data_IF_296166259483
#
_entry.id   IF_296166259483
#
_cell.length_a   1.000
_cell.length_b   1.000
_cell.length_c   1.000
_cell.angle_alpha   90.00
_cell.angle_beta   90.00
_cell.angle_gamma   90.00
#
_symmetry.space_group_name_H-M   'P 1'
#
loop_
_entity.id
_entity.type
_entity.pdbx_description
1 polymer ?
#
# COMPACT_ATOMS: atom_id res chain seq x y z
N UNK A 1 -15.58 -24.66 15.71
CA UNK A 1 -14.64 -24.68 16.92
C UNK A 1 -13.69 -23.26 17.25
N UNK A 2 -13.17 -23.24 17.97
CA UNK A 2 -12.86 -21.59 18.64
C UNK A 2 -10.95 -21.58 18.55
N UNK A 3 -10.55 -21.14 17.98
CA UNK A 3 -9.12 -20.52 18.25
C UNK A 3 -8.80 -20.33 19.31
N UNK A 4 -8.15 -20.47 20.07
CA UNK A 4 -8.11 -20.27 21.86
C UNK A 4 -6.59 -18.84 22.21
N UNK A 5 -5.80 -18.72 20.60
CA UNK A 5 -4.90 -17.47 20.98
C UNK A 5 -5.57 -16.36 19.99
N UNK A 6 -6.74 -15.98 19.89
CA UNK A 6 -7.28 -14.80 19.51
C UNK A 6 -6.77 -13.66 19.72
N UNK A 7 -7.10 -13.36 21.36
CA UNK A 7 -6.64 -12.28 22.04
C UNK A 7 -5.31 -11.41 21.42
N UNK A 8 -4.24 -12.32 21.10
CA UNK A 8 -2.85 -12.24 21.02
C UNK A 8 -3.17 -12.58 19.57
N UNK A 9 -3.72 -12.72 18.62
CA UNK A 9 -3.54 -12.49 17.17
C UNK A 9 -4.24 -11.16 17.12
N UNK A 10 -5.56 -10.68 17.44
CA UNK A 10 -5.86 -9.16 17.66
C UNK A 10 -5.14 -8.43 17.72
N UNK A 11 -4.06 -8.68 19.05
CA UNK A 11 -3.27 -7.57 19.75
C UNK A 11 -1.91 -7.32 18.65
N UNK A 12 -1.70 -8.49 18.04
CA UNK A 12 -0.59 -8.30 16.77
C UNK A 12 -1.55 -7.35 15.85
N UNK A 13 -2.46 -7.98 15.51
CA UNK A 13 -3.21 -6.68 14.30
C UNK A 13 -3.27 -5.88 14.73
N UNK A 14 -3.74 -5.21 16.00
CA UNK A 14 -3.72 -3.96 16.06
C UNK A 14 -2.08 -3.03 16.40
N UNK A 15 -1.15 -3.89 16.58
CA UNK A 15 0.49 -3.78 16.33
C UNK A 15 0.53 -3.13 14.83
N UNK A 16 0.36 -4.21 13.86
CA UNK A 16 0.45 -3.66 12.72
C UNK A 16 -0.28 -2.44 12.26
N UNK A 17 -1.64 -2.37 12.74
CA UNK A 17 -2.53 -0.93 12.30
C UNK A 17 -1.67 -0.52 13.17
N UNK A 18 -1.25 0.03 14.20
CA UNK A 18 -0.87 1.36 14.82
C UNK A 18 0.71 1.59 13.66
N UNK A 19 1.44 0.76 13.50
CA UNK A 19 2.57 0.28 12.70
C UNK A 19 2.10 1.31 11.23
N UNK A 20 1.23 1.02 10.61
CA UNK A 20 0.64 1.35 9.34
C UNK A 20 0.27 2.86 9.56
N UNK A 21 -0.36 3.17 10.63
CA UNK A 21 -0.78 4.54 10.49
C UNK A 21 0.46 5.68 11.28
N UNK A 22 1.48 4.97 11.95
CA UNK A 22 2.42 5.98 12.01
C UNK A 22 3.28 6.34 10.92
N UNK A 23 2.98 7.66 10.85
CA UNK A 23 3.54 8.46 9.54
C UNK A 23 4.97 8.60 9.32
N UNK A 24 5.71 8.07 10.20
CA UNK A 24 7.29 8.08 10.18
C UNK A 24 7.91 6.64 9.92
N UNK A 25 7.12 5.62 9.63
CA UNK A 25 7.14 4.56 9.17
C UNK A 25 6.34 4.91 6.91
N UNK A 26 6.02 5.83 6.70
CA UNK A 26 5.32 6.17 5.48
C UNK A 26 6.57 6.28 4.91
N UNK A 27 6.62 6.09 3.31
CA UNK A 27 7.84 6.52 2.04
C UNK A 27 6.84 6.89 1.43
N UNK A 28 7.27 7.93 0.81
CA UNK A 28 6.60 8.91 -0.16
C UNK A 28 7.06 8.44 -1.89
N UNK A 29 5.92 8.04 -2.82
CA UNK A 29 5.75 7.53 -4.00
C UNK A 29 6.09 8.36 -4.79
N UNK A 30 7.54 8.84 -5.57
CA UNK A 30 7.72 10.23 -6.34
C UNK A 30 7.29 9.70 -7.90
N UNK A 31 6.75 10.96 -8.74
CA UNK A 31 5.98 11.15 -9.59
C UNK A 31 6.50 12.50 -10.30
N UNK A 32 7.73 12.65 -11.15
CA UNK A 32 8.06 13.77 -11.64
C UNK A 32 7.18 14.39 -12.48
N UNK A 33 7.30 15.81 -12.43
CA UNK A 33 5.41 16.52 -12.99
C UNK A 33 5.99 15.74 -14.59
N UNK A 34 7.21 15.74 -15.57
CA UNK A 34 7.62 15.90 -16.82
C UNK A 34 7.01 14.65 -17.19
N UNK A 35 7.16 13.36 -15.54
CA UNK A 35 7.24 11.65 -16.45
C UNK A 35 5.30 12.09 -16.20
N UNK A 36 4.68 12.13 -15.93
CA UNK A 36 2.96 11.91 -15.22
C UNK A 36 2.55 12.84 -15.87
N UNK A 37 2.42 13.43 -17.20
CA UNK A 37 1.78 14.17 -17.99
C UNK A 37 1.58 12.87 -19.40
N UNK A 38 2.76 12.29 -19.85
CA UNK A 38 2.64 10.50 -20.40
C UNK A 38 2.94 9.35 -19.72
N UNK A 39 2.60 9.71 -18.05
CA UNK A 39 2.84 8.74 -17.15
C UNK A 39 3.64 7.76 -18.05
N UNK A 40 5.17 8.01 -18.24
CA UNK A 40 6.32 7.08 -18.03
C UNK A 40 6.79 6.68 -17.03
N UNK A 41 6.64 5.37 -17.21
CA UNK A 41 6.73 4.16 -16.23
C UNK A 41 8.06 3.93 -15.92
N UNK A 42 8.94 4.01 -16.68
CA UNK A 42 10.77 4.41 -16.88
C UNK A 42 11.24 5.08 -15.56
N UNK A 43 10.62 6.42 -16.55
CA UNK A 43 11.01 7.27 -15.54
C UNK A 43 10.68 7.73 -14.06
N UNK A 44 9.46 7.04 -13.93
CA UNK A 44 8.90 7.27 -12.76
C UNK A 44 9.23 5.83 -11.10
N UNK A 45 9.96 4.24 -12.29
CA UNK A 45 10.61 3.64 -11.80
C UNK A 45 11.91 3.93 -11.38
N UNK A 46 12.51 4.40 -11.63
CA UNK A 46 14.04 5.16 -12.07
C UNK A 46 14.29 6.19 -10.99
N UNK A 47 13.19 7.03 -10.58
CA UNK A 47 13.11 7.74 -9.26
C UNK A 47 12.23 7.09 -7.87
N UNK A 48 11.69 5.99 -8.42
CA UNK A 48 11.42 5.30 -6.90
C UNK A 48 12.30 3.77 -6.73
N UNK A 49 13.18 3.63 -7.23
CA UNK A 49 14.01 2.61 -7.72
C UNK A 49 14.64 2.02 -6.12
N UNK A 50 14.97 2.84 -4.80
CA UNK A 50 15.14 2.47 -4.04
C UNK A 50 14.37 2.32 -3.18
N UNK A 51 13.12 2.92 -3.00
CA UNK A 51 12.02 2.38 -2.55
C UNK A 51 11.55 0.81 -2.95
N UNK A 52 11.24 0.98 -4.64
CA UNK A 52 11.10 -0.09 -4.52
C UNK A 52 12.06 -1.48 -4.60
N UNK A 53 13.27 -1.41 -4.13
CA UNK A 53 14.55 -2.23 -3.63
C UNK A 53 14.26 -2.52 -1.88
N UNK A 54 13.69 -1.62 -1.29
CA UNK A 54 13.64 -1.32 -0.06
C UNK A 54 12.22 -2.29 0.22
N UNK A 55 11.64 -2.22 -1.10
CA UNK A 55 10.20 -3.59 -0.59
C UNK A 55 10.29 -4.88 -1.44
N UNK A 56 11.07 -5.16 -2.18
CA UNK A 56 11.13 -6.39 -2.33
C UNK A 56 12.17 -7.73 -1.55
N UNK A 57 11.23 -8.41 -1.56
CA UNK A 57 11.84 -9.62 -0.81
C UNK A 57 11.23 -9.38 0.84
N UNK A 58 11.16 -7.86 1.13
CA UNK A 58 10.49 -8.20 2.56
C UNK A 58 9.16 -7.97 2.38
N UNK A 59 8.74 -7.07 2.02
CA UNK A 59 7.17 -6.82 2.44
C UNK A 59 6.36 -8.03 2.21
N UNK A 60 5.30 -8.39 3.23
CA UNK A 60 4.11 -8.77 2.82
C UNK A 60 2.70 -8.33 3.16
N UNK A 61 2.44 -7.46 3.99
CA UNK A 61 1.23 -6.31 4.32
C UNK A 61 1.87 -4.92 3.30
N UNK A 62 0.99 -4.05 3.24
CA UNK A 62 1.15 -3.09 2.50
C UNK A 62 0.19 -2.03 2.75
N UNK A 63 0.39 -0.61 2.72
CA UNK A 63 -0.99 0.10 2.83
C UNK A 63 -0.30 1.37 1.76
N UNK A 64 -1.87 2.05 1.17
CA UNK A 64 -1.59 3.37 0.07
C UNK A 64 -2.27 4.47 0.75
N UNK A 65 -1.60 5.39 1.11
CA UNK A 65 -2.03 7.26 1.39
C UNK A 65 -2.27 7.83 0.12
N UNK A 66 -3.21 8.96 0.74
CA UNK A 66 -3.38 9.66 -0.11
C UNK A 66 -2.83 11.29 0.88
N UNK A 67 -2.07 11.76 0.54
CA UNK A 67 -1.86 13.40 0.96
C UNK A 67 -2.31 14.71 -0.25
N UNK A 68 -3.32 15.36 0.49
CA UNK A 68 -3.92 16.31 -0.50
C UNK A 68 -3.32 17.43 0.12
N UNK A 69 -2.68 18.44 -1.29
CA UNK A 69 -1.19 19.56 -1.21
C UNK A 69 -2.10 20.32 0.69
N UNK A 70 -3.20 20.33 0.81
CA UNK A 70 -4.04 21.56 1.56
C UNK A 70 -4.78 20.54 3.17
N UNK A 71 -3.94 19.25 3.08
CA UNK A 71 -4.19 18.64 4.03
C UNK A 71 -2.94 17.85 5.06
N UNK A 72 -2.76 18.31 6.56
CA UNK A 72 -1.52 18.00 7.69
C UNK A 72 -1.37 16.64 7.32
N UNK A 73 -2.57 15.85 7.02
CA UNK A 73 -2.80 14.37 7.57
C UNK A 73 -2.92 13.20 6.11
N UNK A 74 -1.95 12.28 5.89
CA UNK A 74 -2.64 11.34 5.06
C UNK A 74 -3.80 10.57 5.31
N UNK A 75 -4.55 10.29 4.46
CA UNK A 75 -5.78 9.23 4.38
C UNK A 75 -5.42 8.27 3.90
N UNK A 76 -5.87 7.05 4.36
CA UNK A 76 -5.72 5.84 4.37
C UNK A 76 -6.87 5.14 2.57
N UNK A 77 -5.91 4.91 2.00
CA UNK A 77 -6.80 4.80 0.61
C UNK A 77 -6.68 3.08 0.96
N UNK A 78 -5.73 2.01 0.42
CA UNK A 78 -5.96 0.93 0.68
C UNK A 78 -5.14 0.01 1.49
N UNK A 79 -5.27 -0.64 1.91
CA UNK A 79 -4.55 -2.10 2.29
C UNK A 79 -4.34 -3.41 1.52
N UNK A 80 -3.11 -4.00 1.47
CA UNK A 80 -2.87 -4.75 0.44
C UNK A 80 -2.09 -5.87 1.30
N UNK A 81 -1.95 -7.21 0.36
CA UNK A 81 -1.29 -7.82 1.12
C UNK A 81 -0.57 -8.76 -0.33
N UNK A 82 1.19 -9.37 0.28
CA UNK A 82 1.54 -10.44 -0.91
C UNK A 82 2.33 -10.95 -0.72
N UNK A 83 3.04 -11.95 -1.47
CA UNK A 83 4.03 -12.44 -1.07
C UNK A 83 5.50 -12.16 -1.24
N UNK A 84 6.27 -11.96 -0.01
CA UNK A 84 7.66 -11.24 -0.27
C UNK A 84 8.32 -11.11 -1.26
N UNK A 85 8.04 -12.58 -2.21
CA UNK A 85 8.97 -12.63 -3.43
C UNK A 85 8.47 -12.01 -4.53
N UNK A 86 7.11 -11.52 -4.13
CA UNK A 86 6.45 -10.50 -5.39
C UNK A 86 5.96 -9.30 -4.81
N UNK A 87 6.69 -8.82 -3.80
CA UNK A 87 6.34 -7.57 -3.31
C UNK A 87 6.52 -6.35 -4.12
N UNK A 88 7.35 -6.36 -5.00
CA UNK A 88 8.18 -5.12 -5.38
C UNK A 88 6.91 -5.28 -6.80
N UNK A 89 6.74 -6.61 -7.58
CA UNK A 89 5.70 -6.38 -8.46
C UNK A 89 4.56 -5.94 -8.37
N UNK A 90 3.56 -6.11 -7.24
CA UNK A 90 2.57 -6.10 -6.47
C UNK A 90 2.66 -4.49 -6.71
N UNK A 91 3.62 -4.05 -5.43
CA UNK A 91 3.41 -2.22 -5.76
C UNK A 91 3.58 -1.47 -6.73
N UNK A 92 4.56 -2.30 -7.89
CA UNK A 92 5.06 -1.62 -9.41
C UNK A 92 3.33 -1.83 -9.67
N UNK A 93 2.40 -2.62 -10.00
CA UNK A 93 1.20 -2.62 -10.20
C UNK A 93 0.09 -1.91 -9.72
N UNK A 94 0.49 -1.34 -8.78
CA UNK A 94 -0.89 -0.43 -8.35
C UNK A 94 0.11 0.82 -8.38
N UNK A 95 0.89 0.91 -8.60
CA UNK A 95 1.41 2.67 -8.19
C UNK A 95 1.74 3.19 -9.38
N UNK A 96 2.71 2.21 -10.25
CA UNK A 96 3.43 2.43 -11.51
C UNK A 96 2.44 2.51 -12.94
N UNK A 97 2.47 1.03 -12.84
CA UNK A 97 2.22 0.40 -14.08
C UNK A 97 1.64 -0.57 -14.46
N UNK A 98 0.54 -1.17 -14.97
CA UNK A 98 -1.00 -1.39 -15.31
C UNK A 98 -0.33 -3.18 -15.39
N UNK A 99 -0.97 -3.91 -14.10
CA UNK A 99 -1.15 -5.63 -14.35
C UNK A 99 -2.29 -5.75 -15.20
N UNK A 100 -2.41 -6.29 -16.34
CA UNK A 100 -3.29 -7.10 -17.08
C UNK A 100 -4.87 -6.98 -16.54
N UNK A 101 -4.78 -7.51 -15.37
CA UNK A 101 -6.30 -7.75 -14.75
C UNK A 101 -6.77 -6.82 -13.55
N UNK A 102 -5.65 -6.11 -12.56
CA UNK A 102 -5.86 -5.22 -11.80
C UNK A 102 -5.63 -3.84 -11.33
N UNK A 103 -6.05 -3.26 -13.10
CA UNK A 103 -5.75 -2.16 -13.46
C UNK A 103 -6.60 -0.65 -12.57
N UNK A 104 -7.66 -1.12 -11.64
CA UNK A 104 -8.08 -0.37 -10.96
C UNK A 104 -7.81 0.99 -10.09
N UNK A 105 -6.47 -0.07 -8.83
CA UNK A 105 -5.89 0.92 -8.35
C UNK A 105 -4.92 2.21 -9.02
N UNK A 106 -4.37 1.50 -10.06
CA UNK A 106 -3.37 2.21 -10.79
C UNK A 106 -4.38 3.21 -11.24
N UNK A 107 -5.24 3.11 -12.06
CA UNK A 107 -6.15 4.30 -12.29
C UNK A 107 -6.28 5.69 -11.16
N UNK A 108 -6.89 5.38 -10.05
CA UNK A 108 -6.98 5.68 -8.89
C UNK A 108 -5.79 6.42 -8.58
N UNK A 109 -4.66 6.24 -8.42
CA UNK A 109 -3.42 6.67 -8.05
C UNK A 109 -2.87 8.33 -9.28
N UNK A 110 -3.22 7.35 -10.70
CA UNK A 110 -3.27 8.43 -11.63
C UNK A 110 -3.93 9.79 -11.50
N UNK A 111 -5.21 9.42 -10.98
CA UNK A 111 -5.97 10.50 -10.76
C UNK A 111 -5.69 11.69 -9.85
N UNK A 112 -5.10 10.96 -8.42
CA UNK A 112 -4.49 11.43 -7.66
C UNK A 112 -3.30 12.56 -8.08
N UNK A 113 -2.34 11.85 -8.62
CA UNK A 113 -1.32 12.31 -8.98
C UNK A 113 -1.36 13.68 -9.97
N UNK A 114 -2.15 13.63 -10.66
CA UNK A 114 -2.72 14.72 -12.03
C UNK A 114 -3.73 16.25 -11.34
N UNK A 115 -4.04 15.73 -9.92
CA UNK A 115 -4.49 16.60 -9.29
C UNK A 115 -3.92 16.89 -8.13
N UNK A 116 -2.55 16.95 -8.26
CA UNK A 116 -1.30 17.10 -7.39
C UNK A 116 -1.08 16.52 -5.89
N UNK A 117 -1.86 15.89 -5.90
CA UNK A 117 -1.88 14.97 -4.26
C UNK A 117 -0.99 14.31 -4.46
N UNK A 118 -0.12 13.71 -3.10
CA UNK A 118 1.16 12.60 -2.60
C UNK A 118 0.63 11.88 -2.29
N UNK A 119 1.17 10.76 -3.06
CA UNK A 119 1.16 8.82 -2.44
C UNK A 119 1.76 8.53 -1.32
N UNK A 120 1.93 7.84 -0.43
CA UNK A 120 2.51 7.31 0.50
C UNK A 120 2.46 6.34 0.87
N UNK A 121 3.31 5.75 0.90
CA UNK A 121 3.23 3.71 1.23
C UNK A 121 4.02 3.84 2.74
N UNK A 122 3.20 2.66 3.62
CA UNK A 122 3.83 2.18 4.62
C UNK A 122 3.72 0.26 4.45
N UNK A 123 5.13 -0.21 4.59
CA UNK A 123 5.11 -1.64 3.86
C UNK A 123 5.71 -2.15 5.33
N UNK A 124 5.59 -3.42 5.74
CA UNK A 124 6.25 -4.77 6.83
C UNK A 124 6.69 -5.93 6.67
N UNK A 125 7.15 -6.36 6.30
CA UNK A 125 7.52 -8.03 7.26
C UNK A 125 6.76 -8.52 7.86
N UNK A 126 5.73 -9.47 8.39
CA UNK A 126 5.23 -10.54 9.00
C UNK A 126 5.47 -12.18 8.90
N UNK A 127 5.73 -12.96 10.17
CA UNK A 127 5.69 -13.93 9.93
C UNK A 127 4.73 -14.88 11.18
N UNK A 128 4.68 -16.09 10.70
CA UNK A 128 4.94 -16.83 8.96
C UNK A 128 3.74 -16.20 8.23
N UNK A 129 4.86 -16.66 6.65
CA UNK A 129 4.02 -15.33 5.73
C UNK A 129 2.63 -15.60 5.03
N UNK A 130 2.24 -16.94 5.92
CA UNK A 130 0.61 -17.10 5.62
C UNK A 130 -0.28 -16.54 6.40
N UNK A 131 0.13 -16.21 7.45
CA UNK A 131 -0.51 -15.53 8.55
C UNK A 131 -1.17 -13.80 7.97
N UNK A 132 -0.56 -13.26 7.26
CA UNK A 132 -1.13 -12.20 5.85
C UNK A 132 -2.61 -12.31 5.55
N UNK A 133 -3.02 -13.35 5.16
CA UNK A 133 -4.14 -13.11 5.15
C UNK A 133 -5.35 -12.86 5.66
N UNK A 134 -5.33 -13.33 6.94
CA UNK A 134 -5.85 -13.27 8.33
C UNK A 134 -5.72 -11.39 8.59
N UNK A 135 -4.33 -11.55 8.71
CA UNK A 135 -4.15 -9.93 9.03
C UNK A 135 -4.66 -9.03 8.05
N UNK A 136 -4.60 -9.16 7.04
CA UNK A 136 -5.42 -7.98 5.82
C UNK A 136 -6.63 -7.92 5.75
N UNK A 137 -7.36 -8.88 6.06
CA UNK A 137 -8.89 -8.90 6.27
C UNK A 137 -9.23 -8.48 8.08
N UNK A 138 -8.78 -8.40 8.82
CA UNK A 138 -8.55 -7.98 9.93
C UNK A 138 -8.60 -6.50 9.83
N UNK A 139 -7.31 -6.16 9.13
CA UNK A 139 -6.86 -4.37 8.76
C UNK A 139 -8.24 -4.06 8.46
N UNK A 140 -8.44 -4.56 7.09
CA UNK A 140 -9.61 -3.88 6.26
C UNK A 140 -10.95 -3.63 7.16
N UNK A 141 -11.14 -4.76 7.90
CA UNK A 141 -12.47 -4.70 8.84
C UNK A 141 -12.00 -3.50 10.10
N UNK A 142 -10.94 -3.11 10.37
CA UNK A 142 -10.68 -1.70 11.28
C UNK A 142 -10.63 -0.56 10.59
N UNK A 143 -10.34 -0.70 9.74
CA UNK A 143 -10.16 0.16 8.61
C UNK A 143 -11.51 0.47 7.36
N UNK A 144 -12.32 1.11 7.78
CA UNK A 144 -13.47 1.02 6.82
C UNK A 144 -13.62 1.95 5.84
N UNK A 145 -13.09 2.93 6.25
CA UNK A 145 -12.44 3.91 5.17
C UNK A 145 -11.90 3.83 4.29
N UNK A 146 -11.13 2.67 4.74
CA UNK A 146 -10.24 2.48 3.36
C UNK A 146 -10.69 2.00 2.16
N UNK A 147 -11.35 2.97 1.03
CA UNK A 147 -12.55 3.17 0.09
C UNK A 147 -11.86 2.02 -1.30
N UNK A 148 -10.33 2.10 -1.46
CA UNK A 148 -9.98 1.14 -2.41
C UNK A 148 -10.65 -0.41 -2.34
N UNK A 149 -10.05 -0.54 -0.83
CA UNK A 149 -10.45 -2.39 -0.41
C UNK A 149 -11.99 -2.72 -0.76
N UNK A 150 -12.97 -1.67 -1.30
CA UNK A 150 -14.33 -2.14 -1.17
C UNK A 150 -14.96 -2.02 -2.38
N UNK A 151 -13.95 -1.14 -3.84
CA UNK A 151 -14.03 -1.93 -5.05
C UNK A 151 -13.81 -3.46 -5.54
N UNK A 152 -13.15 -4.22 -4.73
CA UNK A 152 -12.76 -5.66 -4.70
C UNK A 152 -13.88 -6.41 -4.31
N UNK A 153 -14.79 -6.03 -3.55
CA UNK A 153 -15.51 -7.13 -3.19
C UNK A 153 -17.16 -7.19 -3.94
#
# INVERSE_FOLDING_TARGET
MKFEGIAQLNEFVLSINDFIHNEENHSVVQYPRNSVSSWNVKSIEEENEALLNSVSGSANIYAIFELEDNNDKPTLKYIGKTTRRLARQRLRNHLITKHAKTGAKLESVKDLVRRGHTIKIAYLPIEPESLRNYVEEELIFLNKSAEWNRENA
#
